data_IF_982240801675
#
_entry.id   IF_982240801675
#
_cell.length_a   1.000
_cell.length_b   1.000
_cell.length_c   1.000
_cell.angle_alpha   90.00
_cell.angle_beta   90.00
_cell.angle_gamma   90.00
#
_symmetry.space_group_name_H-M   'P 1'
#
loop_
_entity.id
_entity.type
_entity.pdbx_description
1 polymer ?
#
# COMPACT_ATOMS: atom_id res chain seq x y z
N UNK A 1 21.62 -31.51 8.92
CA UNK A 1 20.38 -30.28 8.77
C UNK A 1 21.13 -29.66 9.90
N UNK A 2 20.93 -28.10 9.21
CA UNK A 2 21.17 -26.82 10.07
C UNK A 2 20.29 -26.81 11.44
N UNK A 3 20.87 -26.70 12.68
CA UNK A 3 19.80 -26.48 13.52
C UNK A 3 20.14 -25.24 14.01
N UNK A 4 18.68 -24.13 13.70
CA UNK A 4 18.23 -23.42 14.22
C UNK A 4 17.73 -23.41 15.63
N UNK A 5 17.85 -24.23 16.24
CA UNK A 5 17.53 -24.26 17.67
C UNK A 5 19.07 -24.30 18.21
N UNK A 6 19.57 -23.42 18.92
CA UNK A 6 20.80 -23.30 19.52
C UNK A 6 20.68 -23.58 21.16
N UNK A 7 21.34 -23.90 21.63
CA UNK A 7 21.85 -24.01 23.37
C UNK A 7 23.04 -23.25 23.64
N UNK A 8 22.89 -22.26 24.17
CA UNK A 8 24.23 -21.58 25.24
C UNK A 8 24.48 -21.48 26.03
N UNK A 9 25.69 -21.89 27.32
CA UNK A 9 26.41 -22.15 28.19
C UNK A 9 25.85 -20.60 28.68
N UNK A 10 25.26 -20.06 29.84
CA UNK A 10 25.80 -18.59 30.43
C UNK A 10 25.87 -18.60 31.50
N UNK A 11 26.80 -18.85 32.18
CA UNK A 11 27.40 -18.87 33.86
C UNK A 11 26.97 -20.91 34.33
N UNK A 12 26.38 -21.30 35.03
CA UNK A 12 26.30 -22.88 34.81
C UNK A 12 25.08 -23.28 34.41
N UNK A 13 23.79 -22.68 33.52
CA UNK A 13 22.83 -22.82 32.58
C UNK A 13 23.11 -22.66 31.39
N UNK A 14 22.22 -24.00 30.67
CA UNK A 14 22.20 -23.94 29.46
C UNK A 14 20.70 -23.50 29.21
N UNK A 15 20.72 -22.08 28.20
CA UNK A 15 19.83 -21.06 27.38
C UNK A 15 19.04 -21.30 26.15
N UNK A 16 18.26 -22.14 25.94
CA UNK A 16 17.31 -22.35 24.25
C UNK A 16 17.64 -20.72 23.62
N UNK A 17 18.24 -20.92 22.38
CA UNK A 17 18.25 -19.38 21.65
C UNK A 17 17.82 -20.13 20.30
N UNK A 18 17.16 -19.01 19.29
CA UNK A 18 16.50 -18.91 17.87
C UNK A 18 17.82 -18.63 17.32
N UNK A 19 18.72 -19.43 16.64
CA UNK A 19 19.71 -18.85 16.00
C UNK A 19 19.40 -18.72 14.44
N UNK A 20 19.55 -17.19 13.95
CA UNK A 20 19.49 -16.59 12.25
C UNK A 20 20.48 -16.85 11.82
N UNK A 21 20.46 -17.01 10.59
CA UNK A 21 22.36 -17.17 9.85
C UNK A 21 21.44 -16.03 8.84
N UNK A 22 22.34 -15.22 8.59
CA UNK A 22 22.06 -14.17 7.62
C UNK A 22 22.45 -14.43 6.94
N UNK A 23 22.09 -14.19 5.00
CA UNK A 23 22.52 -14.75 3.98
C UNK A 23 23.84 -13.87 3.72
N UNK A 24 25.03 -14.33 2.94
CA UNK A 24 26.27 -14.05 2.32
C UNK A 24 25.84 -12.90 1.91
N UNK A 25 25.38 -12.14 1.03
CA UNK A 25 25.11 -11.21 0.24
C UNK A 25 24.60 -10.01 1.05
N UNK A 26 24.12 -10.60 2.11
CA UNK A 26 23.20 -9.41 3.23
C UNK A 26 24.33 -9.00 4.63
N UNK A 27 25.35 -9.87 4.60
CA UNK A 27 26.36 -9.24 5.85
C UNK A 27 27.24 -8.34 5.96
N UNK A 28 27.23 -7.54 4.40
CA UNK A 28 27.96 -6.46 3.96
C UNK A 28 27.24 -5.52 4.99
N UNK A 29 25.65 -5.12 4.60
CA UNK A 29 24.69 -4.53 5.09
C UNK A 29 24.33 -4.99 6.32
N UNK A 30 24.86 -6.10 7.68
CA UNK A 30 24.21 -6.31 9.03
C UNK A 30 26.18 -5.67 9.55
N UNK A 31 27.03 -5.08 8.50
CA UNK A 31 27.95 -4.72 9.41
C UNK A 31 29.32 -6.04 9.81
N UNK A 32 29.01 -6.49 8.55
CA UNK A 32 29.77 -8.39 9.00
C UNK A 32 29.23 -9.20 9.87
N UNK A 33 27.82 -8.85 10.37
CA UNK A 33 27.40 -9.63 11.11
C UNK A 33 27.52 -11.49 10.29
N UNK A 34 27.17 -12.44 10.74
CA UNK A 34 27.10 -14.07 10.37
C UNK A 34 25.52 -14.21 10.59
N UNK A 35 25.73 -14.42 11.68
CA UNK A 35 24.14 -14.69 12.17
C UNK A 35 23.88 -13.73 13.65
N UNK A 36 22.40 -14.01 14.10
CA UNK A 36 21.89 -13.26 15.51
C UNK A 36 21.09 -14.36 15.94
N UNK A 37 21.14 -14.12 17.72
CA UNK A 37 20.47 -15.35 18.14
C UNK A 37 18.95 -14.41 18.95
N UNK A 38 18.16 -14.60 19.00
CA UNK A 38 16.87 -14.71 20.04
C UNK A 38 16.78 -15.36 21.19
N UNK A 39 16.56 -15.01 22.69
CA UNK A 39 16.30 -16.20 23.34
C UNK A 39 15.02 -16.54 23.71
N UNK A 40 14.66 -17.70 24.04
CA UNK A 40 14.08 -18.68 23.82
C UNK A 40 13.74 -18.55 25.44
N UNK A 41 14.18 -17.85 26.18
CA UNK A 41 14.10 -18.24 27.69
C UNK A 41 12.88 -18.27 28.49
N UNK A 42 11.67 -17.70 27.87
CA UNK A 42 10.44 -17.74 28.41
C UNK A 42 9.28 -18.48 27.60
N UNK A 43 9.67 -19.35 27.19
CA UNK A 43 9.21 -20.03 25.90
C UNK A 43 9.07 -21.36 26.85
N UNK A 44 7.72 -22.45 26.69
CA UNK A 44 7.67 -23.64 27.03
C UNK A 44 8.61 -24.87 26.32
N UNK A 45 9.39 -25.36 26.60
CA UNK A 45 10.52 -26.36 25.98
C UNK A 45 9.68 -26.81 25.04
N UNK A 46 8.31 -27.97 25.28
CA UNK A 46 7.78 -28.45 24.16
C UNK A 46 7.16 -27.42 23.15
N UNK A 47 6.92 -26.13 22.67
CA UNK A 47 6.56 -25.60 21.92
C UNK A 47 8.18 -24.28 21.60
N UNK A 48 9.13 -24.89 22.14
CA UNK A 48 10.64 -24.03 21.38
C UNK A 48 10.46 -23.87 19.71
N UNK A 49 10.39 -26.02 19.88
CA UNK A 49 10.93 -26.06 18.21
C UNK A 49 10.18 -25.32 17.04
N UNK A 50 8.28 -25.39 17.25
CA UNK A 50 7.35 -24.73 16.48
C UNK A 50 7.48 -23.53 16.27
N UNK A 51 8.21 -22.73 17.56
CA UNK A 51 8.23 -21.33 17.22
C UNK A 51 9.45 -21.06 16.61
N UNK A 52 10.73 -21.61 16.90
CA UNK A 52 11.62 -21.75 15.80
C UNK A 52 11.44 -21.78 14.63
N UNK A 53 10.87 -22.81 13.88
CA UNK A 53 9.92 -23.08 12.67
C UNK A 53 9.68 -21.56 12.10
N UNK A 54 8.56 -21.00 13.08
CA UNK A 54 8.36 -20.04 12.54
C UNK A 54 8.29 -18.68 12.37
N UNK A 55 9.44 -18.43 13.38
CA UNK A 55 10.74 -17.46 13.51
C UNK A 55 11.60 -18.29 12.12
N UNK A 56 11.97 -18.75 11.61
CA UNK A 56 12.57 -19.16 10.56
C UNK A 56 12.08 -18.55 9.35
N UNK A 57 10.68 -19.19 9.29
CA UNK A 57 9.92 -19.10 7.87
C UNK A 57 9.84 -17.27 7.98
N UNK A 58 9.63 -16.73 9.01
CA UNK A 58 9.56 -14.99 8.97
C UNK A 58 10.85 -14.70 8.75
N UNK A 59 12.08 -15.26 9.06
CA UNK A 59 13.31 -14.40 8.94
C UNK A 59 14.05 -15.16 7.57
N UNK A 60 13.56 -16.08 6.73
CA UNK A 60 13.39 -16.34 5.15
C UNK A 60 13.02 -15.40 4.43
N UNK A 61 11.40 -15.31 4.73
CA UNK A 61 10.55 -14.50 4.33
C UNK A 61 11.43 -12.52 3.86
N UNK A 62 11.55 -12.68 5.25
CA UNK A 62 12.22 -10.88 5.05
C UNK A 62 13.55 -10.90 4.38
N UNK A 63 14.65 -12.10 4.52
CA UNK A 63 15.96 -11.87 4.01
C UNK A 63 15.69 -12.01 2.25
N UNK A 64 14.62 -12.50 1.69
CA UNK A 64 13.92 -13.44 0.28
C UNK A 64 13.71 -11.39 -0.21
N UNK A 65 12.90 -10.78 0.77
CA UNK A 65 12.57 -9.37 0.44
C UNK A 65 13.19 -8.42 0.06
N UNK A 66 14.34 -8.43 1.38
CA UNK A 66 15.51 -7.66 1.15
C UNK A 66 16.66 -7.77 0.22
N UNK A 67 16.73 -9.49 -0.38
CA UNK A 67 17.79 -9.26 -0.89
C UNK A 67 17.28 -9.19 -2.77
N UNK A 68 15.92 -9.20 -2.71
CA UNK A 68 15.19 -8.88 -3.98
C UNK A 68 14.63 -7.42 -4.08
N UNK A 69 14.72 -6.63 -2.98
CA UNK A 69 14.75 -5.26 -2.74
C UNK A 69 13.07 -5.17 -2.92
N UNK A 70 12.66 -4.01 -3.05
CA UNK A 70 11.17 -3.64 -3.20
C UNK A 70 11.09 -4.44 -4.78
N UNK A 71 9.54 -5.13 -4.00
CA UNK A 71 8.45 -5.70 -4.87
C UNK A 71 8.26 -4.58 -6.25
N UNK A 72 8.29 -5.72 -7.28
CA UNK A 72 7.52 -4.70 -8.70
C UNK A 72 6.06 -4.62 -8.37
N UNK A 73 5.31 -3.79 -9.11
CA UNK A 73 4.08 -3.46 -8.98
C UNK A 73 2.89 -4.52 -9.79
N UNK A 74 2.63 -5.44 -9.10
CA UNK A 74 1.76 -6.65 -9.41
C UNK A 74 0.30 -6.37 -9.91
N UNK A 75 -0.18 -7.14 -10.58
CA UNK A 75 -1.91 -7.24 -10.58
C UNK A 75 -2.53 -7.10 -9.49
N UNK A 76 -2.19 -7.86 -8.58
CA UNK A 76 -2.66 -7.81 -7.13
C UNK A 76 -2.88 -6.84 -6.79
N UNK A 77 -1.83 -5.48 -6.20
CA UNK A 77 -1.39 -4.59 -5.56
C UNK A 77 -2.31 -3.87 -6.41
N UNK A 78 -2.06 -3.45 -7.49
CA UNK A 78 -2.90 -2.67 -8.55
C UNK A 78 -4.40 -3.02 -7.97
N UNK A 79 -4.77 -3.90 -8.19
CA UNK A 79 -6.41 -4.39 -7.69
C UNK A 79 -6.64 -3.38 -6.23
N UNK A 80 -5.79 -3.59 -5.33
CA UNK A 80 -6.18 -3.38 -3.92
C UNK A 80 -5.83 -2.10 -3.52
N UNK A 81 -5.22 -1.73 -4.46
CA UNK A 81 -4.73 0.07 -4.51
C UNK A 81 -5.89 1.01 -5.14
N UNK A 82 -6.49 0.19 -6.18
CA UNK A 82 -8.03 0.53 -6.96
C UNK A 82 -8.90 0.47 -6.06
N UNK A 83 -9.31 -0.94 -5.45
CA UNK A 83 -10.11 -0.62 -4.49
C UNK A 83 -10.35 0.01 -3.14
N UNK A 84 -9.03 0.12 -2.78
CA UNK A 84 -9.35 1.36 -1.68
C UNK A 84 -9.45 2.72 -2.32
N UNK A 85 -8.93 3.07 -3.68
CA UNK A 85 -9.45 4.31 -4.35
C UNK A 85 -10.46 4.58 -4.69
N UNK A 86 -11.16 4.04 -5.19
CA UNK A 86 -12.86 3.81 -5.51
C UNK A 86 -13.88 3.69 -4.10
N UNK A 87 -13.32 3.54 -2.93
CA UNK A 87 -13.89 3.31 -1.79
C UNK A 87 -13.58 4.70 -1.31
N UNK A 88 -12.54 4.92 -1.55
CA UNK A 88 -12.61 6.69 -1.22
C UNK A 88 -13.38 7.69 -1.88
N UNK A 89 -13.68 7.19 -3.07
CA UNK A 89 -14.23 8.25 -4.46
C UNK A 89 -15.96 8.32 -3.92
N UNK A 90 -16.22 6.88 -3.77
CA UNK A 90 -17.60 6.59 -3.06
C UNK A 90 -17.80 7.19 -1.82
N UNK A 91 -17.35 7.22 -0.56
CA UNK A 91 -17.45 8.08 0.28
C UNK A 91 -17.37 9.67 -0.06
N UNK A 92 -16.71 9.86 -0.72
CA UNK A 92 -16.10 11.13 -0.82
C UNK A 92 -18.08 11.87 -1.68
N UNK A 93 -18.26 10.67 -2.54
CA UNK A 93 -19.36 11.22 -3.57
C UNK A 93 -20.97 11.47 -2.80
N UNK A 94 -20.73 10.04 -2.11
CA UNK A 94 -22.29 10.45 -0.68
C UNK A 94 -22.41 11.40 0.03
N UNK A 95 -20.86 11.72 0.79
CA UNK A 95 -20.76 12.48 1.28
C UNK A 95 -21.56 14.05 0.85
N UNK A 96 -21.00 14.35 -0.28
CA UNK A 96 -21.29 15.16 -0.89
C UNK A 96 -22.64 15.63 -1.27
N UNK A 97 -23.24 14.76 -1.67
CA UNK A 97 -24.85 14.39 -2.15
C UNK A 97 -25.78 14.35 -0.77
N UNK A 98 -25.32 14.15 -0.21
CA UNK A 98 -26.37 13.97 1.61
C UNK A 98 -25.64 15.17 2.43
N UNK A 99 -24.85 15.78 1.94
CA UNK A 99 -24.81 17.16 2.85
C UNK A 99 -24.93 18.08 1.54
N UNK A 100 -25.86 17.90 0.40
CA UNK A 100 -26.87 18.85 -0.49
C UNK A 100 -28.07 18.41 -0.28
N UNK A 101 -29.04 19.85 -0.25
CA UNK A 101 -30.45 20.15 0.25
C UNK A 101 -31.31 19.71 -0.98
N UNK A 102 -31.57 18.61 -0.96
CA UNK A 102 -32.15 18.29 -2.31
C UNK A 102 -33.64 18.28 -2.53
N UNK A 103 -34.41 19.16 -1.42
CA UNK A 103 -35.62 19.70 -1.27
C UNK A 103 -35.61 20.93 -1.66
N UNK A 104 -34.37 21.70 -1.39
CA UNK A 104 -34.66 22.95 -2.04
C UNK A 104 -33.70 23.26 -3.59
N UNK A 105 -34.58 23.36 -4.34
CA UNK A 105 -34.37 23.46 -5.51
C UNK A 105 -32.96 24.69 -6.14
N UNK A 106 -33.17 25.71 -5.68
CA UNK A 106 -32.44 26.64 -5.54
C UNK A 106 -30.61 26.23 -5.14
N UNK A 107 -30.76 25.37 -3.58
CA UNK A 107 -29.46 24.64 -3.37
C UNK A 107 -28.62 23.39 -4.00
N UNK A 108 -29.81 22.73 -4.25
CA UNK A 108 -29.27 21.75 -5.03
C UNK A 108 -28.97 21.83 -6.75
N UNK A 109 -29.59 23.36 -7.22
CA UNK A 109 -29.36 23.52 -8.75
C UNK A 109 -27.82 24.65 -8.47
N UNK A 110 -27.23 25.03 -7.01
CA UNK A 110 -26.14 25.34 -7.03
C UNK A 110 -24.72 24.60 -6.62
N UNK A 111 -25.42 23.44 -6.12
CA UNK A 111 -24.45 22.07 -5.84
C UNK A 111 -24.30 21.84 -6.74
N UNK A 112 -25.04 21.63 -8.12
CA UNK A 112 -24.96 20.85 -9.45
C UNK A 112 -24.42 21.73 -10.58
N UNK A 113 -24.10 22.94 -10.29
CA UNK A 113 -23.19 23.86 -11.07
C UNK A 113 -21.74 23.68 -10.46
N UNK A 114 -21.78 23.91 -8.83
CA UNK A 114 -20.36 23.44 -8.19
C UNK A 114 -19.95 22.07 -8.72
N UNK A 115 -20.55 21.40 -9.43
CA UNK A 115 -19.89 19.45 -9.53
C UNK A 115 -19.43 20.19 -10.58
N UNK A 116 -20.63 20.53 -12.10
CA UNK A 116 -19.96 20.98 -13.16
C UNK A 116 -18.56 21.75 -13.18
N UNK A 117 -18.92 22.78 -12.82
CA UNK A 117 -17.38 23.58 -11.96
C UNK A 117 -16.20 22.88 -12.33
N UNK A 118 -16.32 21.93 -11.38
CA UNK A 118 -15.21 21.18 -10.90
C UNK A 118 -14.69 19.86 -11.96
N UNK A 119 -15.58 19.36 -12.77
CA UNK A 119 -15.56 18.69 -13.71
C UNK A 119 -14.84 19.47 -14.56
N UNK A 120 -15.58 20.18 -14.95
CA UNK A 120 -14.28 21.55 -16.35
C UNK A 120 -13.43 21.51 -15.45
N UNK A 121 -12.95 22.31 -14.67
CA UNK A 121 -11.51 22.83 -14.01
C UNK A 121 -10.47 21.47 -14.51
N UNK A 122 -11.19 19.69 -13.82
CA UNK A 122 -10.32 18.58 -13.90
C UNK A 122 -10.07 17.99 -15.59
N UNK A 123 -10.65 18.60 -16.41
CA UNK A 123 -10.94 18.23 -17.60
C UNK A 123 -9.95 19.56 -18.34
N UNK A 124 -9.92 20.66 -17.76
CA UNK A 124 -8.79 21.52 -17.94
C UNK A 124 -7.58 20.82 -17.88
N UNK A 125 -7.14 20.58 -17.01
CA UNK A 125 -6.16 20.43 -16.16
C UNK A 125 -5.15 19.00 -16.38
N UNK A 126 -6.22 18.26 -17.73
CA UNK A 126 -6.16 17.09 -18.07
C UNK A 126 -6.35 17.10 -19.94
N UNK A 127 -6.73 18.59 -20.41
CA UNK A 127 -6.21 18.88 -21.62
C UNK A 127 -4.62 19.07 -22.26
N UNK A 128 -4.41 19.06 -23.46
CA UNK A 128 -3.17 19.34 -24.10
C UNK A 128 -2.30 19.07 -23.23
N UNK A 129 -0.96 20.28 -23.21
CA UNK A 129 0.38 20.13 -22.32
C UNK A 129 -0.07 20.21 -20.76
N UNK A 130 -1.11 20.45 -20.18
CA UNK A 130 -1.61 20.52 -19.05
C UNK A 130 -1.40 18.87 -17.96
N UNK A 131 -1.95 18.05 -18.88
CA UNK A 131 -1.93 17.11 -18.53
C UNK A 131 -0.55 16.58 -17.75
N UNK A 132 0.29 16.53 -18.37
CA UNK A 132 1.91 16.45 -17.61
C UNK A 132 1.92 16.68 -15.99
N UNK A 133 1.57 18.04 -15.76
CA UNK A 133 1.69 18.93 -14.62
C UNK A 133 0.54 18.33 -13.24
N UNK A 134 -0.68 17.34 -14.06
CA UNK A 134 -1.45 16.65 -13.25
C UNK A 134 -1.15 15.44 -13.45
N UNK A 135 -0.18 15.02 -14.11
CA UNK A 135 0.15 13.57 -14.15
C UNK A 135 1.61 13.56 -12.95
N UNK A 136 1.85 14.53 -13.02
CA UNK A 136 2.90 14.78 -12.00
C UNK A 136 2.37 14.52 -9.84
N UNK A 137 1.41 15.20 -10.02
CA UNK A 137 0.62 15.40 -8.70
C UNK A 137 0.13 14.34 -8.38
N UNK A 138 -0.41 13.09 -9.55
CA UNK A 138 -0.94 12.17 -9.08
C UNK A 138 0.37 11.06 -8.87
N UNK A 139 1.53 11.12 -9.93
CA UNK A 139 2.60 10.62 -9.63
C UNK A 139 3.59 10.83 -8.07
N UNK A 140 3.41 12.00 -6.87
CA UNK A 140 3.81 12.18 -6.16
C UNK A 140 2.57 10.95 -5.05
N UNK A 141 1.38 11.39 -5.29
CA UNK A 141 0.19 10.48 -4.33
C UNK A 141 0.67 9.25 -4.80
N UNK A 142 0.63 8.59 -5.82
CA UNK A 142 1.17 7.28 -6.03
C UNK A 142 2.28 6.35 -5.50
N UNK A 143 3.35 7.70 -6.06
CA UNK A 143 4.63 7.35 -4.51
C UNK A 143 4.29 6.99 -3.33
N UNK A 144 3.80 7.97 -2.78
CA UNK A 144 3.51 7.76 -1.24
C UNK A 144 2.45 6.46 -0.95
N UNK A 145 1.93 6.42 -1.69
CA UNK A 145 0.71 4.55 -1.42
C UNK A 145 1.95 3.51 -1.69
N UNK A 146 2.64 3.68 -2.67
CA UNK A 146 3.47 2.46 -3.78
C UNK A 146 4.62 2.11 -2.42
N UNK A 147 5.06 3.98 -1.78
CA UNK A 147 6.36 3.18 -1.13
C UNK A 147 5.83 2.93 0.57
N UNK A 148 4.32 3.14 0.71
CA UNK A 148 4.05 2.48 2.06
C UNK A 148 3.81 1.13 1.81
N UNK A 149 3.65 0.45 0.53
CA UNK A 149 3.18 -0.77 0.42
C UNK A 149 4.64 -1.43 0.00
N UNK A 150 6.35 -0.98 0.29
CA UNK A 150 6.99 -1.42 -0.23
C UNK A 150 7.44 -2.05 -1.35
N UNK A 151 6.38 -1.13 -2.64
CA UNK A 151 6.62 -0.99 -4.04
C UNK A 151 7.92 -0.28 -4.88
N UNK A 152 8.47 -0.80 -5.56
CA UNK A 152 9.27 -0.25 -6.46
C UNK A 152 8.41 1.38 -7.48
N UNK A 153 9.11 2.20 -7.19
CA UNK A 153 8.70 3.16 -7.77
C UNK A 153 9.16 3.13 -9.64
N UNK A 154 8.55 3.13 -10.78
CA UNK A 154 8.74 2.89 -11.92
C UNK A 154 7.80 3.54 -12.27
N UNK A 155 8.13 5.09 -12.78
CA UNK A 155 7.08 5.60 -14.22
C UNK A 155 6.76 5.45 -15.53
N UNK A 156 8.22 4.79 -15.57
CA UNK A 156 8.34 4.19 -17.19
C UNK A 156 7.33 2.75 -17.50
N UNK A 157 6.92 2.03 -16.24
CA UNK A 157 6.50 0.95 -16.20
C UNK A 157 5.39 1.04 -16.79
N UNK A 158 4.35 -0.48 -17.04
CA UNK A 158 2.93 0.05 -17.77
C UNK A 158 2.31 -0.18 -16.95
N UNK A 159 2.54 -1.00 -15.93
CA UNK A 159 1.17 -1.30 -14.46
C UNK A 159 1.11 0.23 -14.30
N UNK A 160 2.41 0.90 -13.92
CA UNK A 160 2.07 2.02 -13.42
C UNK A 160 1.66 2.98 -14.40
N UNK A 161 1.72 3.12 -15.29
CA UNK A 161 0.52 4.51 -16.39
C UNK A 161 -0.35 3.77 -16.27
N UNK A 162 -0.76 2.32 -16.24
CA UNK A 162 -2.21 2.25 -16.29
C UNK A 162 -2.66 2.37 -15.06
N UNK A 163 -2.08 2.33 -14.14
CA UNK A 163 -2.71 2.66 -12.70
C UNK A 163 -3.16 4.23 -12.69
N UNK A 164 -1.89 5.19 -12.90
CA UNK A 164 -2.19 6.23 -13.34
C UNK A 164 -3.88 6.41 -13.90
N UNK A 165 -3.14 6.11 -15.34
CA UNK A 165 -4.94 6.68 -16.19
C UNK A 165 -6.04 6.10 -15.55
N UNK A 166 -6.11 4.99 -14.64
CA UNK A 166 -7.13 4.18 -13.71
C UNK A 166 -7.57 5.78 -12.92
N UNK A 167 -6.69 5.93 -12.31
CA UNK A 167 -7.18 7.45 -11.03
C UNK A 167 -7.81 8.29 -11.95
N UNK A 168 -7.48 9.00 -12.93
CA UNK A 168 -7.70 10.03 -13.51
C UNK A 168 -9.36 9.53 -13.93
N UNK A 169 -9.07 8.43 -14.46
CA UNK A 169 -10.77 7.96 -14.83
C UNK A 169 -11.81 7.91 -13.68
N UNK A 170 -11.26 7.20 -12.96
CA UNK A 170 -11.94 7.21 -11.57
C UNK A 170 -12.27 8.48 -10.77
N UNK A 171 -11.63 9.64 -11.22
CA UNK A 171 -11.72 10.93 -10.46
C UNK A 171 -12.89 11.53 -11.25
N UNK A 172 -12.69 11.11 -12.70
CA UNK A 172 -13.89 11.93 -13.36
C UNK A 172 -15.09 11.09 -13.16
N UNK A 173 -15.01 9.82 -13.07
CA UNK A 173 -16.16 9.03 -13.04
C UNK A 173 -17.26 9.22 -11.73
N UNK A 174 -16.43 9.99 -10.53
CA UNK A 174 -17.12 10.20 -9.69
C UNK A 174 -17.95 11.34 -9.66
N UNK A 175 -17.59 12.47 -10.18
CA UNK A 175 -18.97 13.27 -10.87
C UNK A 175 -20.41 12.94 -11.45
N UNK A 176 -20.36 11.98 -12.41
CA UNK A 176 -21.64 10.95 -13.11
C UNK A 176 -21.73 10.51 -11.53
N UNK A 177 -21.07 10.12 -10.55
CA UNK A 177 -21.90 9.64 -9.57
C UNK A 177 -22.31 10.44 -8.42
N UNK A 178 -21.87 11.71 -8.20
CA UNK A 178 -22.20 12.79 -7.57
C UNK A 178 -23.98 13.21 -8.45
N UNK A 179 -23.76 13.56 -9.69
CA UNK A 179 -24.85 13.90 -10.30
C UNK A 179 -25.89 12.92 -9.95
N UNK A 180 -25.85 11.68 -10.00
CA UNK A 180 -26.79 10.23 -10.22
C UNK A 180 -26.99 10.26 -8.52
N UNK A 181 -26.78 10.41 -7.45
CA UNK A 181 -27.14 10.30 -6.20
C UNK A 181 -27.86 11.75 -5.67
N UNK A 182 -27.67 12.99 -6.46
CA UNK A 182 -28.63 13.95 -6.01
C UNK A 182 -29.51 13.77 -6.81
N UNK A 183 -29.61 13.50 -8.10
CA UNK A 183 -30.91 13.44 -8.95
C UNK A 183 -32.04 12.10 -8.80
N UNK A 184 -31.56 11.12 -7.81
CA UNK A 184 -31.91 9.85 -7.66
C UNK A 184 -31.87 9.79 -6.11
N UNK A 185 -32.07 11.01 -5.25
CA UNK A 185 -33.41 10.78 -3.76
C UNK A 185 -34.69 10.47 -4.09
N UNK A 186 -35.08 9.36 -3.86
CA UNK A 186 -36.53 9.15 -3.79
C UNK A 186 -37.17 9.95 -3.33
#
# INVERSE_FOLDING_TARGET
MKSYLSKRKIKSHHYPFFRCIIPKDLQRNFGGIRDFRLSLRYVRNEDTQILCLKLKKITDKLFTEITNGMKNLSLDDIKEILRIEVRKQIKYTQHYAFGTNVFDNVKKSQSMQNVASQETRLQQELSGENIKEYEKELDEKLAGILSSLGIEINIKDTNYKKLRRTFIKLYLLRFDWIRTLINHTD
#
